data_IF_272191020412
#
_entry.id   IF_272191020412
#
_cell.length_a   1.000
_cell.length_b   1.000
_cell.length_c   1.000
_cell.angle_alpha   90.00
_cell.angle_beta   90.00
_cell.angle_gamma   90.00
#
_symmetry.space_group_name_H-M   'P 1'
#
loop_
_entity.id
_entity.type
_entity.pdbx_description
1 polymer ?
#
# COMPACT_ATOMS: atom_id res chain seq x y z
N UNK A 1 -28.91 42.09 56.93
CA UNK A 1 -29.89 42.24 56.98
C UNK A 1 -30.15 42.95 55.69
N UNK A 2 -31.18 42.95 55.04
CA UNK A 2 -32.33 42.19 54.68
C UNK A 2 -32.80 41.04 54.01
N UNK A 3 -33.33 39.56 54.08
CA UNK A 3 -34.78 39.54 54.16
C UNK A 3 -35.65 39.67 52.85
N UNK A 4 -36.52 39.63 52.44
CA UNK A 4 -36.95 38.26 52.43
C UNK A 4 -36.93 37.44 51.10
N UNK A 5 -36.68 35.29 51.37
CA UNK A 5 -37.61 34.34 51.50
C UNK A 5 -39.10 34.30 50.97
N UNK A 6 -38.90 33.06 50.30
CA UNK A 6 -39.54 32.15 49.86
C UNK A 6 -41.15 31.56 49.74
N UNK A 7 -41.63 30.50 49.73
CA UNK A 7 -41.60 29.12 49.08
C UNK A 7 -42.73 28.38 48.19
N UNK A 8 -42.15 27.17 47.59
CA UNK A 8 -43.40 26.58 46.74
C UNK A 8 -43.76 25.66 47.17
N UNK A 9 -45.17 25.40 46.13
CA UNK A 9 -45.43 23.66 46.44
C UNK A 9 -46.68 22.71 46.22
N UNK A 10 -47.17 21.91 45.49
CA UNK A 10 -48.18 21.05 45.40
C UNK A 10 -49.30 21.43 44.66
N UNK A 11 -50.01 20.44 44.65
CA UNK A 11 -49.58 19.40 44.24
C UNK A 11 -51.48 18.26 43.81
N UNK A 12 -51.29 17.28 42.60
CA UNK A 12 -51.99 16.18 42.76
C UNK A 12 -53.58 16.28 42.64
N UNK A 13 -53.92 15.08 41.84
CA UNK A 13 -55.39 14.73 42.00
C UNK A 13 -55.80 13.88 40.80
N UNK A 14 -56.01 12.50 41.05
CA UNK A 14 -56.90 11.99 40.11
C UNK A 14 -58.15 11.37 40.49
N UNK A 15 -59.08 10.85 39.85
CA UNK A 15 -59.07 9.76 38.89
C UNK A 15 -60.22 9.93 37.77
N UNK A 16 -60.56 8.75 37.23
CA UNK A 16 -62.33 8.52 35.83
C UNK A 16 -63.40 8.74 36.33
N UNK A 17 -63.68 9.13 35.46
CA UNK A 17 -65.43 8.11 34.89
C UNK A 17 -65.97 9.20 33.68
N UNK A 18 -66.81 8.75 33.23
CA UNK A 18 -67.77 7.72 32.15
C UNK A 18 -69.17 7.77 31.72
N UNK A 19 -69.09 6.78 30.83
CA UNK A 19 -70.99 6.64 30.23
C UNK A 19 -71.14 8.14 29.07
N UNK A 20 -71.88 7.62 28.26
CA UNK A 20 -72.65 6.89 27.50
C UNK A 20 -72.35 6.79 25.83
N UNK A 21 -73.05 6.40 24.59
CA UNK A 21 -74.84 5.29 25.28
C UNK A 21 -75.30 4.36 23.70
N UNK A 22 -75.54 3.85 23.51
CA UNK A 22 -76.57 3.27 22.55
C UNK A 22 -77.99 3.20 22.35
N UNK A 23 -78.78 3.39 21.28
CA UNK A 23 -79.65 2.10 20.67
C UNK A 23 -79.67 2.00 19.49
N UNK A 24 -80.31 1.90 18.92
CA UNK A 24 -80.71 0.03 18.22
C UNK A 24 -81.50 -0.20 17.38
N UNK A 25 -82.03 -1.65 17.16
CA UNK A 25 -82.65 -1.86 15.92
C UNK A 25 -82.56 -1.98 14.56
N UNK A 26 -82.97 -2.95 14.01
CA UNK A 26 -83.48 -4.30 13.61
C UNK A 26 -84.12 -4.71 12.42
N UNK A 27 -83.96 -6.06 12.16
CA UNK A 27 -84.71 -6.41 10.45
C UNK A 27 -84.51 -5.89 8.96
N UNK A 28 -84.87 -6.51 7.94
CA UNK A 28 -85.01 -7.53 7.91
C UNK A 28 -84.65 -8.02 6.33
N UNK A 29 -84.36 -9.04 6.58
CA UNK A 29 -83.99 -10.48 5.24
C UNK A 29 -83.51 -10.05 3.93
N UNK A 30 -82.77 -11.05 3.17
CA UNK A 30 -82.93 -12.22 2.58
C UNK A 30 -81.52 -12.09 1.81
N UNK A 31 -81.05 -13.10 0.97
CA UNK A 31 -81.22 -15.01 1.08
C UNK A 31 -79.95 -15.73 0.83
N UNK A 32 -79.61 -16.91 1.26
CA UNK A 32 -78.74 -17.95 0.48
C UNK A 32 -77.22 -17.74 0.53
N UNK A 33 -76.65 -18.71 -0.03
CA UNK A 33 -75.26 -19.34 0.16
C UNK A 33 -75.08 -20.69 -0.66
N UNK A 34 -73.96 -21.54 -0.88
CA UNK A 34 -73.02 -21.06 -1.85
C UNK A 34 -72.42 -21.42 -2.65
N UNK A 35 -71.66 -21.26 -4.23
CA UNK A 35 -71.22 -22.18 -5.42
C UNK A 35 -70.09 -21.90 -5.98
N UNK A 36 -69.35 -22.80 -6.16
CA UNK A 36 -67.94 -22.72 -6.87
C UNK A 36 -67.71 -22.38 -8.47
N UNK A 37 -66.36 -22.12 -9.37
CA UNK A 37 -66.09 -22.33 -10.47
C UNK A 37 -66.82 -21.33 -11.82
N UNK A 38 -66.13 -21.38 -13.24
CA UNK A 38 -64.57 -21.48 -13.93
C UNK A 38 -64.04 -20.16 -14.34
N UNK A 39 -63.11 -21.18 -14.92
CA UNK A 39 -62.12 -20.47 -16.23
C UNK A 39 -63.05 -19.44 -17.49
N UNK A 40 -62.99 -19.00 -17.78
CA UNK A 40 -62.49 -19.10 -19.83
C UNK A 40 -61.20 -18.06 -20.06
N UNK A 41 -60.47 -19.03 -20.72
CA UNK A 41 -59.25 -18.26 -22.16
C UNK A 41 -59.49 -18.12 -22.87
N UNK A 42 -58.87 -17.00 -23.82
CA UNK A 42 -58.63 -16.94 -25.21
C UNK A 42 -58.60 -18.28 -26.24
N UNK A 43 -59.11 -19.18 -26.87
CA UNK A 43 -58.51 -19.26 -28.13
C UNK A 43 -58.57 -19.08 -29.12
N UNK A 44 -57.83 -18.51 -30.46
CA UNK A 44 -57.69 -18.96 -31.70
C UNK A 44 -56.72 -20.01 -32.21
N UNK A 45 -57.74 -20.14 -33.49
CA UNK A 45 -57.30 -21.51 -34.09
C UNK A 45 -56.12 -21.61 -35.13
N UNK A 46 -55.80 -23.03 -35.21
CA UNK A 46 -54.98 -23.35 -36.21
C UNK A 46 -55.86 -23.29 -37.77
N UNK A 47 -54.86 -22.40 -38.79
CA UNK A 47 -55.04 -23.26 -40.14
C UNK A 47 -54.17 -23.74 -40.87
N UNK A 48 -53.09 -24.83 -41.36
CA UNK A 48 -52.05 -24.77 -42.10
C UNK A 48 -52.43 -24.52 -43.32
N UNK A 49 -50.97 -24.30 -43.79
CA UNK A 49 -50.43 -24.93 -44.91
C UNK A 49 -48.71 -24.95 -45.14
N UNK A 50 -48.21 -25.69 -45.61
CA UNK A 50 -47.09 -25.78 -46.03
C UNK A 50 -45.68 -24.54 -46.25
N UNK A 51 -44.74 -25.29 -45.77
CA UNK A 51 -42.89 -25.52 -46.20
C UNK A 51 -42.37 -24.16 -46.59
N UNK A 52 -41.24 -23.77 -45.99
CA UNK A 52 -39.72 -24.44 -46.27
C UNK A 52 -38.78 -24.61 -45.55
N UNK A 53 -37.73 -24.97 -45.75
CA UNK A 53 -36.47 -24.79 -45.17
C UNK A 53 -35.56 -24.41 -46.31
N UNK A 54 -34.60 -23.20 -45.88
CA UNK A 54 -33.68 -23.16 -46.17
C UNK A 54 -32.40 -23.34 -44.83
N UNK A 55 -31.05 -23.76 -44.92
CA UNK A 55 -30.28 -23.93 -43.59
C UNK A 55 -29.10 -22.64 -43.62
N UNK A 56 -28.10 -22.71 -42.82
CA UNK A 56 -27.02 -21.95 -42.74
C UNK A 56 -26.97 -20.46 -42.57
N UNK A 57 -26.83 -19.53 -41.52
CA UNK A 57 -25.32 -19.17 -41.53
C UNK A 57 -25.05 -17.63 -40.72
N UNK A 58 -24.68 -17.52 -39.53
CA UNK A 58 -24.03 -16.19 -39.09
C UNK A 58 -24.06 -14.54 -39.41
N UNK A 59 -24.86 -14.31 -38.03
CA UNK A 59 -25.18 -12.99 -38.03
C UNK A 59 -25.09 -13.07 -36.29
N UNK A 60 -24.45 -13.49 -35.70
CA UNK A 60 -24.45 -13.40 -33.72
C UNK A 60 -24.66 -11.85 -33.59
N UNK A 61 -25.33 -11.37 -34.21
CA UNK A 61 -25.17 -9.80 -32.69
C UNK A 61 -25.26 -10.80 -31.62
N UNK A 62 -24.27 -10.40 -30.32
CA UNK A 62 -25.30 -10.89 -29.11
C UNK A 62 -25.86 -9.70 -28.30
N UNK A 63 -27.08 -9.77 -28.60
CA UNK A 63 -28.22 -9.22 -27.61
C UNK A 63 -27.80 -10.06 -26.35
N UNK A 64 -27.49 -9.11 -25.27
CA UNK A 64 -27.76 -9.62 -23.82
C UNK A 64 -28.81 -10.20 -23.38
N UNK A 65 -28.65 -11.62 -23.36
CA UNK A 65 -30.04 -12.21 -22.70
C UNK A 65 -30.55 -11.57 -21.29
N UNK A 66 -32.24 -11.03 -21.67
CA UNK A 66 -32.65 -10.54 -20.58
C UNK A 66 -32.66 -11.16 -19.37
N UNK A 67 -31.69 -10.31 -18.25
CA UNK A 67 -31.19 -11.06 -17.03
C UNK A 67 -32.23 -11.62 -16.27
N UNK A 68 -33.82 -11.20 -16.74
CA UNK A 68 -34.98 -11.77 -15.80
C UNK A 68 -35.01 -12.94 -16.59
N UNK A 69 -35.13 -13.17 -17.34
CA UNK A 69 -35.65 -14.49 -18.18
C UNK A 69 -34.33 -15.54 -18.37
N UNK A 70 -33.32 -15.26 -17.98
CA UNK A 70 -32.11 -16.21 -17.58
C UNK A 70 -32.68 -16.78 -16.41
N UNK A 71 -32.58 -16.04 -15.62
CA UNK A 71 -32.75 -16.27 -13.96
C UNK A 71 -34.02 -17.06 -13.98
N UNK A 72 -35.32 -16.29 -14.43
CA UNK A 72 -36.64 -17.49 -14.43
C UNK A 72 -36.47 -18.91 -15.11
N UNK A 73 -35.48 -18.80 -16.10
CA UNK A 73 -35.24 -20.24 -16.56
C UNK A 73 -34.33 -21.16 -16.05
N UNK A 74 -32.78 -20.33 -15.10
CA UNK A 74 -31.75 -21.09 -15.20
C UNK A 74 -31.76 -21.36 -13.30
N UNK A 75 -32.61 -20.49 -12.49
CA UNK A 75 -32.62 -20.24 -11.37
C UNK A 75 -31.38 -19.34 -10.33
N UNK A 76 -30.91 -19.11 -11.08
CA UNK A 76 -29.25 -17.76 -10.63
C UNK A 76 -29.43 -16.82 -11.82
N UNK A 77 -28.87 -15.58 -11.22
CA UNK A 77 -28.23 -14.65 -12.34
C UNK A 77 -27.54 -15.14 -13.11
N UNK A 78 -27.48 -14.37 -14.60
CA UNK A 78 -26.28 -14.50 -15.05
C UNK A 78 -25.10 -14.44 -14.64
N UNK A 79 -23.72 -15.09 -14.84
CA UNK A 79 -22.40 -14.75 -13.74
C UNK A 79 -22.03 -13.49 -14.51
N UNK A 80 -22.21 -13.03 -15.45
CA UNK A 80 -21.43 -11.89 -15.79
C UNK A 80 -21.64 -11.02 -14.95
N UNK A 81 -22.90 -11.06 -14.42
CA UNK A 81 -23.92 -10.09 -13.42
C UNK A 81 -22.87 -10.35 -11.77
N UNK A 82 -22.48 -11.29 -11.66
CA UNK A 82 -21.67 -11.30 -10.27
C UNK A 82 -19.98 -11.70 -10.72
N UNK A 83 -19.38 -11.40 -11.54
CA UNK A 83 -18.40 -11.44 -12.35
C UNK A 83 -17.79 -9.78 -11.41
N UNK A 84 -17.24 -9.65 -10.49
CA UNK A 84 -16.89 -8.43 -9.92
C UNK A 84 -15.34 -8.15 -10.38
N UNK A 85 -14.73 -7.68 -11.62
CA UNK A 85 -13.93 -7.69 -11.92
C UNK A 85 -12.32 -6.81 -11.48
N UNK A 86 -12.21 -7.37 -10.54
CA UNK A 86 -11.29 -7.74 -9.09
C UNK A 86 -10.04 -9.03 -8.92
N UNK A 87 -10.09 -9.91 -9.93
CA UNK A 87 -9.20 -11.04 -9.68
C UNK A 87 -7.70 -10.16 -10.29
N UNK A 88 -7.98 -8.72 -10.70
CA UNK A 88 -6.62 -8.23 -11.03
C UNK A 88 -5.82 -7.88 -9.77
N UNK A 89 -6.72 -7.74 -8.54
CA UNK A 89 -6.41 -6.89 -7.15
C UNK A 89 -5.73 -8.39 -6.65
N UNK A 90 -6.13 -9.34 -6.84
CA UNK A 90 -5.46 -10.78 -5.93
C UNK A 90 -3.87 -10.30 -5.91
N UNK A 91 -4.19 -11.32 -4.74
CA UNK A 91 -2.32 -11.63 -4.56
C UNK A 91 -1.59 -12.54 -5.63
N UNK A 92 -0.40 -12.31 -6.28
CA UNK A 92 -0.38 -13.06 -7.39
C UNK A 92 1.27 -13.73 -6.76
N UNK A 93 0.98 -15.44 -6.21
CA UNK A 93 2.05 -16.14 -6.14
C UNK A 93 3.47 -16.32 -6.31
N UNK A 94 4.20 -16.35 -5.47
CA UNK A 94 5.86 -15.87 -5.97
C UNK A 94 5.74 -17.29 -6.03
N UNK A 95 6.27 -17.56 -7.69
CA UNK A 95 6.32 -19.09 -8.42
C UNK A 95 7.74 -19.23 -7.73
N UNK A 96 8.10 -20.46 -7.18
CA UNK A 96 9.17 -21.40 -7.11
C UNK A 96 10.23 -21.31 -8.17
N UNK A 97 9.43 -21.35 -9.05
CA UNK A 97 10.04 -21.75 -10.49
C UNK A 97 11.24 -20.56 -11.41
N UNK A 98 10.94 -19.53 -10.59
CA UNK A 98 11.84 -18.82 -10.95
C UNK A 98 13.52 -19.11 -10.06
N UNK A 99 13.43 -19.49 -9.00
CA UNK A 99 14.76 -19.91 -7.85
C UNK A 99 15.57 -20.65 -8.89
N UNK A 100 14.85 -21.55 -10.10
CA UNK A 100 15.75 -22.84 -10.58
C UNK A 100 16.44 -22.76 -11.81
N UNK A 101 16.34 -21.69 -12.08
CA UNK A 101 17.43 -21.45 -13.62
C UNK A 101 18.55 -20.92 -13.06
N UNK A 102 19.14 -20.61 -12.17
CA UNK A 102 19.96 -19.91 -11.39
C UNK A 102 20.80 -20.88 -10.14
N UNK A 103 20.66 -22.59 -10.63
CA UNK A 103 21.43 -23.10 -9.40
C UNK A 103 22.85 -23.49 -9.93
N UNK A 104 23.85 -22.64 -9.36
CA UNK A 104 25.82 -23.32 -9.51
C UNK A 104 25.66 -22.65 -7.90
N UNK A 105 25.69 -23.60 -7.42
CA UNK A 105 27.14 -23.14 -5.96
C UNK A 105 26.44 -21.61 -4.96
N UNK A 106 25.59 -22.25 -4.36
CA UNK A 106 26.43 -22.12 -2.26
C UNK A 106 24.79 -22.51 -2.06
N UNK A 107 25.08 -23.61 -0.71
CA UNK A 107 24.11 -24.01 -0.50
C UNK A 107 23.94 -23.23 1.69
N UNK A 108 23.72 -22.22 1.60
CA UNK A 108 22.94 -21.62 2.46
C UNK A 108 21.53 -21.26 3.09
N UNK A 109 21.05 -21.33 3.88
CA UNK A 109 20.26 -20.91 4.78
C UNK A 109 20.04 -19.36 4.09
N UNK A 110 19.71 -18.63 3.22
CA UNK A 110 20.05 -16.55 3.66
C UNK A 110 18.75 -16.04 3.24
N UNK A 111 18.56 -15.10 4.15
CA UNK A 111 17.48 -14.14 4.14
C UNK A 111 17.56 -13.31 2.20
N UNK A 112 16.69 -12.84 1.92
CA UNK A 112 16.96 -12.15 0.63
C UNK A 112 17.67 -10.58 0.56
N UNK A 113 18.61 -10.85 1.48
CA UNK A 113 20.07 -9.82 1.62
C UNK A 113 20.93 -9.41 0.17
N UNK A 114 20.08 -9.03 -0.65
CA UNK A 114 21.07 -7.94 -1.59
C UNK A 114 21.83 -7.93 -1.73
N UNK A 115 22.74 -8.50 -2.33
CA UNK A 115 23.89 -8.80 -2.56
C UNK A 115 24.52 -7.89 -3.83
N UNK A 116 23.55 -7.50 -4.72
CA UNK A 116 23.95 -6.46 -5.89
C UNK A 116 24.41 -5.58 -5.44
N UNK A 117 25.55 -4.62 -5.55
CA UNK A 117 26.06 -3.31 -5.21
C UNK A 117 24.35 -2.49 -5.46
N UNK A 118 24.30 -1.17 -4.62
CA UNK A 118 22.80 -0.52 -4.47
C UNK A 118 23.53 0.63 -5.77
N UNK A 119 24.44 0.43 -6.89
CA UNK A 119 24.40 1.60 -8.02
C UNK A 119 23.99 0.54 -9.33
N UNK A 120 24.06 -1.06 -9.30
CA UNK A 120 23.50 -1.81 -10.15
C UNK A 120 22.39 -1.80 -10.11
N UNK A 121 21.80 -1.84 -8.98
CA UNK A 121 19.98 -1.69 -8.67
C UNK A 121 19.35 -0.28 -9.18
N UNK A 122 20.42 0.57 -9.04
CA UNK A 122 19.82 1.86 -10.00
C UNK A 122 19.99 1.97 -11.17
N UNK A 123 20.44 1.19 -11.88
CA UNK A 123 21.42 1.55 -13.43
C UNK A 123 20.49 1.69 -14.12
N UNK A 124 19.10 1.25 -14.18
CA UNK A 124 18.18 1.39 -15.17
C UNK A 124 17.67 2.99 -15.46
N UNK A 125 17.46 3.63 -13.71
CA UNK A 125 17.15 4.94 -14.01
C UNK A 125 17.91 5.83 -14.13
N UNK A 126 19.50 5.59 -14.59
CA UNK A 126 20.35 6.37 -15.09
C UNK A 126 20.14 6.76 -16.44
N UNK A 127 19.32 5.78 -17.27
CA UNK A 127 18.94 5.95 -18.73
C UNK A 127 17.36 6.81 -19.29
N UNK A 128 17.88 8.19 -19.76
CA UNK A 128 16.63 9.05 -19.63
C UNK A 128 15.45 8.07 -20.11
N UNK A 129 15.28 6.91 -21.18
CA UNK A 129 14.50 6.33 -21.55
C UNK A 129 13.37 5.28 -20.48
N UNK A 130 14.11 5.62 -19.44
CA UNK A 130 13.35 5.04 -18.50
C UNK A 130 12.29 5.50 -17.82
N UNK A 131 12.13 7.19 -18.20
CA UNK A 131 11.08 7.86 -18.35
C UNK A 131 9.61 7.42 -19.61
N UNK A 132 10.26 6.98 -20.70
CA UNK A 132 9.79 6.71 -21.81
C UNK A 132 9.24 5.48 -21.25
N UNK A 133 9.99 4.13 -20.39
CA UNK A 133 9.50 2.97 -20.36
C UNK A 133 8.24 2.98 -18.81
N UNK A 134 8.12 3.77 -18.16
CA UNK A 134 7.39 4.07 -16.79
C UNK A 134 5.95 5.00 -17.80
N UNK A 135 5.87 5.67 -18.53
CA UNK A 135 5.38 6.24 -19.63
C UNK A 135 4.55 5.01 -20.37
N UNK A 136 5.09 3.93 -21.07
CA UNK A 136 4.17 2.84 -21.32
C UNK A 136 3.64 2.30 -20.65
N UNK A 137 3.82 2.62 -19.28
CA UNK A 137 2.71 1.99 -18.19
C UNK A 137 2.15 2.40 -17.74
N UNK A 138 1.93 3.59 -18.17
CA UNK A 138 0.81 5.04 -17.88
C UNK A 138 1.51 5.75 -16.83
N UNK A 139 2.56 6.10 -16.36
CA UNK A 139 3.39 6.80 -15.82
C UNK A 139 3.88 7.60 -16.44
N UNK A 140 3.72 9.14 -15.84
CA UNK A 140 4.10 10.34 -16.59
C UNK A 140 4.81 11.16 -15.64
N UNK A 141 5.71 11.82 -15.81
CA UNK A 141 6.90 12.44 -14.73
C UNK A 141 6.28 13.88 -15.50
N UNK A 142 5.16 14.48 -15.45
CA UNK A 142 4.44 15.82 -15.23
C UNK A 142 3.52 15.78 -15.30
N UNK A 143 2.86 17.04 -15.37
CA UNK A 143 1.85 17.47 -14.83
C UNK A 143 0.62 16.49 -15.94
N UNK A 144 -0.94 16.33 -15.86
CA UNK A 144 -1.66 16.50 -16.87
C UNK A 144 -2.09 17.22 -17.66
N UNK A 145 -2.77 17.29 -18.72
CA UNK A 145 -3.24 18.30 -19.20
C UNK A 145 -4.58 18.74 -18.58
N UNK A 146 -4.91 17.95 -17.62
CA UNK A 146 -6.58 18.06 -16.63
C UNK A 146 -6.10 18.74 -15.36
N UNK A 147 -4.79 18.37 -15.00
CA UNK A 147 -4.19 19.45 -13.49
C UNK A 147 -4.74 18.04 -12.85
N UNK A 148 -4.20 19.07 -11.28
CA UNK A 148 -4.98 18.85 -10.46
C UNK A 148 -6.26 19.36 -9.72
N UNK A 149 -7.45 18.75 -8.91
CA UNK A 149 -8.45 19.45 -8.10
C UNK A 149 -7.56 20.59 -7.53
N UNK A 150 -9.29 21.79 -7.68
CA UNK A 150 -8.69 23.02 -7.08
C UNK A 150 -8.40 22.48 -4.96
N UNK A 151 -9.16 21.23 -4.62
CA UNK A 151 -9.16 21.00 -3.47
C UNK A 151 -7.56 20.38 -3.06
N UNK A 152 -7.27 19.49 -4.01
CA UNK A 152 -5.75 19.48 -4.25
C UNK A 152 -4.65 20.20 -4.35
N UNK A 153 -4.68 21.53 -4.88
CA UNK A 153 -4.19 22.55 -5.40
C UNK A 153 -3.82 23.72 -3.42
N UNK A 154 -5.20 23.88 -2.88
CA UNK A 154 -5.65 24.65 -1.89
C UNK A 154 -4.69 23.37 -0.34
N UNK A 155 -5.35 21.89 -0.56
CA UNK A 155 -4.46 21.83 0.22
C UNK A 155 -2.98 21.22 0.69
N UNK A 156 -2.14 21.18 -0.71
CA UNK A 156 -0.65 21.33 -1.14
C UNK A 156 -0.56 23.01 -0.32
N UNK A 157 -1.32 23.86 -0.97
CA UNK A 157 -0.74 25.59 -0.33
C UNK A 157 -0.89 25.06 1.26
N UNK A 158 -2.00 24.74 1.95
CA UNK A 158 -2.01 24.63 3.19
C UNK A 158 -0.54 23.86 4.05
N UNK A 159 -0.43 22.49 3.36
CA UNK A 159 0.62 21.74 3.78
C UNK A 159 2.27 22.41 3.59
N UNK A 160 2.34 23.63 2.97
CA UNK A 160 3.36 24.38 2.65
C UNK A 160 3.87 25.93 2.95
N UNK A 161 2.45 26.24 3.74
CA UNK A 161 2.09 27.56 4.45
C UNK A 161 2.13 27.27 6.10
N UNK A 162 1.87 25.93 6.45
CA UNK A 162 1.23 25.67 8.22
C UNK A 162 2.80 25.51 8.60
N UNK A 163 2.90 26.33 10.12
CA UNK A 163 4.27 26.20 10.62
C UNK A 163 4.36 25.20 11.36
N UNK A 164 5.46 24.51 11.27
CA UNK A 164 5.83 23.14 12.38
C UNK A 164 6.99 23.93 13.33
N UNK A 165 6.88 23.24 14.59
CA UNK A 165 7.99 23.24 15.56
C UNK A 165 9.44 22.21 14.48
N UNK A 166 10.53 22.88 14.93
CA UNK A 166 11.66 22.40 14.18
C UNK A 166 12.87 22.17 15.32
N UNK A 167 13.66 20.82 15.42
CA UNK A 167 14.74 20.46 16.01
C UNK A 167 15.41 21.70 16.73
N UNK A 168 15.63 22.42 18.13
CA UNK A 168 16.42 23.24 18.20
C UNK A 168 18.06 23.01 18.05
N UNK A 169 18.27 21.61 18.83
CA UNK A 169 19.69 20.90 18.73
C UNK A 169 19.44 20.45 17.10
N UNK A 170 20.32 21.20 16.06
CA UNK A 170 20.30 20.18 14.77
C UNK A 170 21.44 20.86 14.03
N UNK A 171 21.88 20.42 13.01
CA UNK A 171 22.81 21.00 12.07
C UNK A 171 22.13 21.75 11.23
N UNK A 172 21.22 22.10 11.30
CA UNK A 172 20.08 23.50 10.77
C UNK A 172 19.69 24.55 11.73
N UNK A 173 20.45 24.80 13.02
CA UNK A 173 20.47 25.98 13.82
C UNK A 173 21.61 26.80 12.73
N UNK A 174 21.31 28.26 12.75
CA UNK A 174 21.74 29.76 12.08
C UNK A 174 23.03 29.42 12.83
N UNK A 175 23.83 28.89 14.05
CA UNK A 175 25.39 28.96 14.16
C UNK A 175 26.35 28.13 13.71
N UNK A 176 25.76 27.04 13.03
CA UNK A 176 26.32 25.72 12.06
C UNK A 176 25.94 25.62 11.13
N UNK A 177 24.62 26.57 10.48
CA UNK A 177 24.16 25.43 9.18
C UNK A 177 25.23 26.00 7.87
N UNK A 178 26.23 26.75 7.93
CA UNK A 178 27.06 27.36 6.91
C UNK A 178 28.13 26.32 7.17
N UNK A 179 28.59 26.23 8.49
CA UNK A 179 29.68 24.71 8.50
C UNK A 179 29.55 23.18 8.16
N UNK A 180 28.30 23.27 8.39
CA UNK A 180 27.15 21.77 8.12
C UNK A 180 27.21 22.23 6.43
N UNK A 181 27.03 22.93 6.21
CA UNK A 181 26.60 22.80 4.30
C UNK A 181 28.04 22.69 3.75
N UNK A 182 29.00 23.35 4.25
CA UNK A 182 30.54 22.77 4.05
C UNK A 182 31.29 21.61 4.10
N UNK A 183 30.84 21.35 5.08
CA UNK A 183 31.11 20.03 5.74
C UNK A 183 30.37 18.46 5.10
N UNK A 184 29.55 18.76 4.52
CA UNK A 184 28.50 17.81 3.30
C UNK A 184 28.83 18.25 2.15
N UNK A 185 29.27 19.33 1.60
CA UNK A 185 29.76 19.24 0.26
C UNK A 185 30.59 18.52 -0.66
N UNK A 186 30.22 18.23 -1.58
CA UNK A 186 30.70 16.92 -2.29
C UNK A 186 30.89 15.19 -1.45
N UNK A 187 30.22 15.25 -0.27
CA UNK A 187 30.35 14.07 0.37
C UNK A 187 29.33 12.86 -0.43
N UNK A 188 29.79 11.77 0.41
CA UNK A 188 28.87 10.87 -0.57
C UNK A 188 27.44 10.50 0.02
N UNK A 189 26.99 9.75 -0.71
CA UNK A 189 24.98 9.84 -0.42
C UNK A 189 25.25 9.01 0.95
N UNK A 190 25.87 8.36 1.56
CA UNK A 190 25.47 7.87 3.15
C UNK A 190 26.50 8.74 4.07
N UNK A 191 26.83 9.83 4.13
CA UNK A 191 27.16 11.24 4.41
C UNK A 191 25.71 12.22 4.23
N UNK A 192 25.18 12.17 2.85
CA UNK A 192 24.28 12.84 2.96
C UNK A 192 22.98 12.32 3.99
N UNK A 193 22.58 11.22 3.94
CA UNK A 193 21.35 10.46 4.19
C UNK A 193 22.19 10.80 6.05
N UNK A 194 22.98 10.29 6.44
CA UNK A 194 23.15 10.58 8.12
C UNK A 194 23.15 12.21 8.27
N UNK A 195 23.36 12.76 7.79
CA UNK A 195 23.69 14.37 8.67
C UNK A 195 22.17 15.10 8.22
N UNK A 196 21.96 15.05 7.33
CA UNK A 196 20.71 16.03 6.86
C UNK A 196 19.20 15.34 6.05
N UNK A 197 19.49 14.31 6.11
CA UNK A 197 18.09 13.80 5.57
C UNK A 197 17.08 13.76 6.36
N UNK A 198 17.19 13.45 7.85
CA UNK A 198 15.81 13.52 8.89
C UNK A 198 15.91 15.03 9.26
N UNK A 199 16.89 16.25 8.37
CA UNK A 199 15.90 17.45 8.38
C UNK A 199 15.64 17.75 7.57
N UNK A 200 16.07 17.25 6.39
CA UNK A 200 14.38 17.26 4.95
C UNK A 200 13.74 16.71 5.20
N UNK A 201 13.37 15.32 5.91
CA UNK A 201 12.27 14.49 5.75
C UNK A 201 12.10 13.79 6.86
N UNK A 202 11.89 13.81 8.29
CA UNK A 202 11.98 13.76 9.20
C UNK A 202 11.14 12.43 9.38
N UNK A 203 11.54 11.50 10.48
CA UNK A 203 10.51 10.15 10.96
C UNK A 203 9.76 10.45 11.58
N UNK A 204 8.50 10.04 10.79
CA UNK A 204 7.10 9.77 11.65
C UNK A 204 7.72 8.63 12.70
N UNK A 205 8.38 7.47 12.35
CA UNK A 205 8.35 6.63 13.89
C UNK A 205 9.04 7.09 15.12
N UNK A 206 10.33 8.45 14.66
CA UNK A 206 10.97 8.78 15.79
C UNK A 206 9.66 9.91 16.60
N UNK A 207 9.29 10.45 16.26
CA UNK A 207 7.77 11.52 16.33
C UNK A 207 6.88 11.06 17.05
N UNK A 208 6.49 9.08 17.05
CA UNK A 208 5.64 8.41 17.96
C UNK A 208 6.46 8.31 19.01
N UNK A 209 7.65 7.73 18.77
CA UNK A 209 8.22 7.64 19.46
C UNK A 209 8.33 8.55 20.99
N UNK A 210 8.56 9.67 20.62
CA UNK A 210 8.78 11.11 21.19
C UNK A 210 7.27 11.43 21.78
N UNK A 211 6.29 10.92 21.19
CA UNK A 211 4.79 10.84 22.06
C UNK A 211 3.81 11.43 20.85
N UNK A 212 4.12 11.46 19.31
CA UNK A 212 3.05 11.93 18.23
C UNK A 212 2.14 10.71 18.55
N UNK A 213 1.09 10.41 19.15
CA UNK A 213 0.46 9.09 19.04
C UNK A 213 -0.55 8.96 17.95
N UNK A 214 -0.62 9.91 16.99
CA UNK A 214 -1.28 9.80 15.66
C UNK A 214 -0.53 9.07 14.98
N UNK A 215 0.94 9.16 15.03
CA UNK A 215 1.74 8.74 14.08
C UNK A 215 1.79 7.17 14.31
N UNK A 216 1.42 6.52 14.91
CA UNK A 216 1.70 5.09 15.87
C UNK A 216 0.77 4.02 14.50
N UNK A 217 -0.02 4.05 13.98
CA UNK A 217 -0.03 3.69 13.07
C UNK A 217 0.45 4.03 11.65
N UNK A 218 1.69 4.47 11.17
CA UNK A 218 2.70 4.47 9.98
C UNK A 218 3.88 3.27 10.57
N UNK A 219 4.62 3.19 9.08
CA UNK A 219 6.04 2.81 9.11
C UNK A 219 6.56 3.09 8.42
N UNK A 220 7.99 3.01 8.50
CA UNK A 220 9.28 3.42 8.02
C UNK A 220 10.20 2.29 7.42
N UNK A 221 10.39 2.60 6.08
CA UNK A 221 11.74 1.91 5.39
C UNK A 221 12.79 2.87 5.07
N UNK A 222 13.43 1.68 5.53
CA UNK A 222 15.32 2.82 5.26
C UNK A 222 15.72 2.02 4.15
N UNK A 223 16.17 2.32 2.51
CA UNK A 223 17.10 1.49 1.63
C UNK A 223 16.59 0.07 1.36
N UNK A 224 15.13 -0.22 1.84
CA UNK A 224 14.49 -1.44 1.85
C UNK A 224 13.75 -1.77 0.07
N UNK A 225 14.07 -3.08 -0.31
CA UNK A 225 13.51 -3.69 -1.87
C UNK A 225 11.58 -3.79 -1.34
N UNK A 226 10.85 -2.95 -2.42
CA UNK A 226 9.71 -3.16 -2.39
C UNK A 226 9.03 -4.86 -2.54
N UNK A 227 9.56 -5.40 -2.32
CA UNK A 227 9.90 -7.25 -2.56
C UNK A 227 8.21 -7.53 -2.81
N UNK A 228 7.55 -7.09 -2.06
CA UNK A 228 5.84 -7.78 -1.62
C UNK A 228 4.70 -6.52 -3.15
N UNK A 229 5.46 -5.75 -3.26
CA UNK A 229 4.55 -4.97 -4.51
C UNK A 229 4.60 -5.60 -5.75
N UNK A 230 3.41 -5.39 -6.32
CA UNK A 230 3.21 -6.09 -7.71
C UNK A 230 3.91 -5.20 -8.49
N UNK A 231 5.17 -6.03 -9.70
CA UNK A 231 5.68 -5.12 -10.73
C UNK A 231 5.01 -4.24 -11.54
N UNK A 232 5.66 -2.97 -11.49
CA UNK A 232 5.21 -1.70 -13.38
C UNK A 232 6.33 -2.72 -14.31
N UNK A 233 7.64 -2.86 -13.61
CA UNK A 233 8.80 -2.86 -14.90
C UNK A 233 9.18 -3.98 -14.30
N UNK A 234 10.40 -4.14 -14.98
CA UNK A 234 11.29 -5.38 -14.57
C UNK A 234 12.42 -4.75 -13.64
N UNK A 235 12.60 -3.80 -12.83
CA UNK A 235 13.32 -3.18 -11.95
C UNK A 235 12.31 -3.37 -10.50
N UNK A 236 12.86 -3.25 -9.60
CA UNK A 236 12.66 -3.24 -8.18
C UNK A 236 12.77 -1.80 -7.33
N UNK A 237 11.59 -1.34 -7.17
CA UNK A 237 12.04 -0.10 -6.39
C UNK A 237 12.78 -0.41 -5.14
N UNK A 238 13.79 0.71 -4.29
CA UNK A 238 14.44 0.58 -3.46
C UNK A 238 14.34 2.16 -2.81
N UNK A 239 13.59 2.46 -2.75
CA UNK A 239 13.83 4.01 -2.04
C UNK A 239 14.48 3.68 -0.77
N UNK A 240 15.27 5.10 -0.79
CA UNK A 240 16.39 5.53 0.61
C UNK A 240 15.44 5.91 1.66
N UNK A 241 14.36 6.09 1.33
CA UNK A 241 13.32 6.33 2.73
C UNK A 241 12.10 6.37 2.49
N UNK A 242 11.01 5.27 2.84
CA UNK A 242 9.17 5.49 2.75
C UNK A 242 8.60 5.24 3.79
N UNK A 243 7.41 5.73 3.37
CA UNK A 243 6.69 5.85 4.76
C UNK A 243 5.28 5.46 4.22
N UNK A 244 4.64 4.56 5.12
CA UNK A 244 2.91 4.00 4.95
C UNK A 244 2.51 3.42 6.44
N UNK A 245 1.56 2.94 6.22
CA UNK A 245 0.69 2.48 7.27
C UNK A 245 1.08 0.75 7.44
N UNK A 246 1.62 0.59 8.72
CA UNK A 246 1.37 -0.86 9.77
C UNK A 246 0.67 -0.97 9.53
N UNK A 247 0.36 -2.64 9.59
CA UNK A 247 -0.32 -3.76 9.89
C UNK A 247 -1.54 -3.24 10.57
N UNK A 248 -1.21 -3.08 12.12
CA UNK A 248 -1.84 -3.06 12.88
C UNK A 248 -2.25 -1.85 12.89
N UNK A 249 -2.18 -0.73 12.12
CA UNK A 249 -3.41 0.40 11.99
C UNK A 249 -4.93 0.18 11.42
N UNK A 250 -4.54 -1.11 10.67
CA UNK A 250 -6.07 -1.84 10.39
C UNK A 250 -6.83 -2.51 11.40
N UNK A 251 -8.22 -2.43 11.11
CA UNK A 251 -8.78 -3.67 11.92
C UNK A 251 -8.90 -5.21 11.99
N UNK A 252 -9.26 -5.77 12.50
CA UNK A 252 -9.58 -7.19 11.81
C UNK A 252 -10.39 -7.82 10.96
N UNK A 253 -11.23 -6.54 11.18
CA UNK A 253 -12.04 -6.90 9.95
C UNK A 253 -11.62 -6.35 8.42
N UNK A 254 -11.11 -5.13 9.01
CA UNK A 254 -10.73 -4.67 7.84
C UNK A 254 -9.28 -5.62 6.35
N UNK A 255 -8.81 -6.38 7.52
CA UNK A 255 -7.60 -7.07 7.72
C UNK A 255 -7.75 -8.25 7.05
N UNK A 256 -9.04 -8.88 7.57
CA UNK A 256 -9.75 -9.94 6.81
C UNK A 256 -10.27 -9.42 5.19
N UNK A 257 -10.76 -8.56 5.06
CA UNK A 257 -11.44 -8.58 3.91
C UNK A 257 -10.27 -7.60 2.81
N UNK A 258 -8.93 -7.52 3.62
CA UNK A 258 -7.99 -7.17 2.44
C UNK A 258 -7.64 -8.69 2.04
N UNK A 259 -7.16 -9.65 2.74
CA UNK A 259 -6.62 -10.61 3.28
C UNK A 259 -6.34 -11.78 1.45
N UNK A 260 -7.72 -11.44 0.59
CA UNK A 260 -7.88 -11.95 -0.82
C UNK A 260 -6.99 -11.68 -1.20
N UNK A 261 -6.41 -10.09 -1.49
CA UNK A 261 -5.50 -9.24 -1.71
C UNK A 261 -4.16 -8.63 -1.72
N UNK A 262 -4.16 -9.37 -0.31
CA UNK A 262 -2.73 -9.49 0.52
C UNK A 262 -1.63 -10.66 0.08
N UNK A 263 -2.19 -12.09 0.42
CA UNK A 263 -1.72 -13.13 -0.07
C UNK A 263 -1.09 -13.56 0.89
N UNK A 264 -0.17 -14.76 0.72
CA UNK A 264 0.85 -14.79 1.50
C UNK A 264 1.72 -14.26 1.56
N UNK A 265 2.32 -12.87 2.14
CA UNK A 265 3.11 -12.37 1.75
C UNK A 265 4.44 -12.55 3.21
N UNK A 266 4.61 -13.80 3.73
CA UNK A 266 4.89 -14.59 4.68
C UNK A 266 6.25 -15.20 3.47
N UNK A 267 4.96 -15.94 3.01
CA UNK A 267 5.65 -16.83 1.57
C UNK A 267 6.56 -16.12 0.12
N UNK A 268 5.79 -15.14 0.57
CA UNK A 268 6.39 -13.29 -0.70
C UNK A 268 6.00 -13.55 -1.48
N UNK A 269 4.59 -13.59 -1.41
CA UNK A 269 3.54 -13.46 -2.79
C UNK A 269 3.22 -11.48 -2.54
N UNK A 270 2.44 -11.41 -3.60
CA UNK A 270 2.98 -10.15 -4.13
C UNK A 270 1.62 -9.07 -4.46
N UNK A 271 1.47 -7.98 -3.80
CA UNK A 271 0.25 -7.42 -3.56
C UNK A 271 0.45 -5.94 -4.64
N UNK A 272 -1.08 -5.42 -4.83
CA UNK A 272 -1.27 -4.34 -5.40
C UNK A 272 -1.04 -3.50 -4.19
N UNK A 273 -1.22 -3.65 -2.60
CA UNK A 273 -1.47 -2.66 -1.72
C UNK A 273 -0.36 -2.99 -0.62
N UNK A 274 0.72 -3.77 -0.67
CA UNK A 274 1.94 -3.80 0.07
C UNK A 274 3.05 -3.40 -1.07
N UNK A 275 4.19 -2.58 0.16
CA UNK A 275 5.54 -2.30 -0.84
C UNK A 275 6.62 -3.60 0.04
N UNK A 276 6.66 -3.38 1.31
CA UNK A 276 7.19 -4.70 2.11
C UNK A 276 6.27 -5.56 3.08
N UNK A 277 6.75 -6.48 3.65
CA UNK A 277 6.01 -6.99 3.90
C UNK A 277 5.24 -6.67 5.28
N UNK A 278 5.42 -5.40 5.80
CA UNK A 278 5.05 -4.65 7.21
C UNK A 278 4.29 -3.64 6.67
N UNK A 279 4.53 -2.86 5.30
CA UNK A 279 3.90 -1.60 5.09
C UNK A 279 3.39 -1.10 3.88
N UNK A 280 1.72 -1.37 4.39
CA UNK A 280 0.76 -1.09 3.77
C UNK A 280 -0.13 0.41 3.25
N UNK A 281 0.03 0.30 2.00
CA UNK A 281 -0.70 1.90 1.23
C UNK A 281 0.80 2.80 1.40
N UNK A 282 1.83 2.89 0.78
CA UNK A 282 2.96 3.43 1.09
C UNK A 282 2.64 4.95 0.18
N UNK A 283 3.08 6.03 1.29
CA UNK A 283 2.59 7.43 0.64
C UNK A 283 3.41 8.65 0.72
N UNK A 284 4.71 8.13 1.45
CA UNK A 284 6.30 9.36 0.88
C UNK A 284 6.74 8.46 0.41
N UNK A 285 7.94 8.76 0.00
CA UNK A 285 9.20 8.13 -0.95
C UNK A 285 10.35 9.76 -0.71
N UNK A 286 11.16 9.38 -0.54
CA UNK A 286 12.57 9.64 -0.24
C UNK A 286 14.07 9.16 -1.32
N UNK A 287 14.69 9.97 -2.03
CA UNK A 287 15.63 9.26 -2.81
C UNK A 287 16.49 10.60 -2.93
N UNK A 288 17.60 10.24 -2.29
CA UNK A 288 19.07 10.98 -1.64
C UNK A 288 20.01 10.83 -3.14
N UNK A 289 20.54 11.79 -3.63
CA UNK A 289 21.15 12.13 -4.22
C UNK A 289 23.44 12.70 -3.83
N UNK A 290 23.59 12.92 -4.95
CA UNK A 290 24.83 13.85 -4.87
C UNK A 290 25.31 14.71 -6.02
N UNK A 291 25.14 15.28 -6.64
CA UNK A 291 24.80 16.26 -7.53
C UNK A 291 23.23 16.78 -8.25
N UNK A 292 23.34 17.79 -9.17
CA UNK A 292 22.27 17.92 -9.70
C UNK A 292 21.41 17.19 -10.69
N UNK A 293 22.74 16.67 -11.58
CA UNK A 293 22.04 15.45 -12.27
C UNK A 293 21.70 14.43 -11.78
N UNK A 294 22.09 13.58 -10.86
CA UNK A 294 21.45 12.68 -9.99
C UNK A 294 19.79 12.91 -9.79
N UNK A 295 19.49 13.91 -9.63
CA UNK A 295 18.14 14.37 -8.85
C UNK A 295 17.26 13.76 -10.12
N UNK A 296 17.20 13.79 -11.26
CA UNK A 296 16.61 13.04 -12.00
C UNK A 296 16.50 11.76 -12.31
N UNK A 297 17.66 11.20 -11.48
CA UNK A 297 17.46 9.71 -11.43
C UNK A 297 16.35 9.80 -10.11
N UNK A 298 16.63 10.51 -9.26
CA UNK A 298 15.96 10.20 -7.63
C UNK A 298 14.22 10.76 -8.08
N UNK A 299 13.83 11.52 -9.04
CA UNK A 299 12.88 11.83 -9.84
C UNK A 299 11.85 10.63 -10.20
N UNK A 300 12.93 10.01 -11.25
CA UNK A 300 12.39 8.37 -11.98
C UNK A 300 11.88 7.24 -10.93
N UNK A 301 13.02 7.13 -9.79
CA UNK A 301 12.90 6.25 -8.80
C UNK A 301 11.68 6.66 -8.08
N UNK A 302 11.60 7.87 -7.49
CA UNK A 302 10.38 8.52 -7.25
C UNK A 302 9.14 8.08 -7.92
N UNK A 303 8.88 8.48 -9.33
CA UNK A 303 7.77 8.32 -9.70
C UNK A 303 7.41 7.00 -9.73
N UNK A 304 8.42 6.12 -9.75
CA UNK A 304 7.87 4.69 -9.78
C UNK A 304 7.80 3.75 -8.93
N UNK A 305 8.31 4.25 -7.87
CA UNK A 305 7.73 4.26 -6.40
C UNK A 305 5.62 4.63 -6.57
N UNK A 306 5.90 5.74 -6.56
CA UNK A 306 4.27 6.30 -6.30
C UNK A 306 3.54 6.11 -7.12
N UNK A 307 3.96 5.62 -8.45
CA UNK A 307 3.27 4.50 -9.28
C UNK A 307 2.62 3.35 -8.66
N UNK A 308 3.06 2.74 -8.49
CA UNK A 308 2.75 1.82 -7.06
C UNK A 308 1.90 1.97 -5.97
N UNK A 309 2.29 2.97 -5.28
CA UNK A 309 1.52 3.77 -4.11
C UNK A 309 0.17 4.11 -4.81
N UNK A 310 0.29 4.76 -5.86
CA UNK A 310 -1.22 5.66 -6.54
C UNK A 310 -1.93 4.56 -7.21
N UNK A 311 -1.58 3.35 -7.62
CA UNK A 311 -2.13 2.47 -8.30
C UNK A 311 -2.97 1.34 -6.74
N UNK A 312 -2.51 1.26 -5.90
CA UNK A 312 -2.55 0.71 -4.86
C UNK A 312 -4.35 1.36 -4.16
N UNK A 313 -4.35 2.71 -4.27
CA UNK A 313 -5.07 3.48 -3.93
C UNK A 313 -6.51 3.23 -4.93
N UNK A 314 -6.39 3.67 -6.24
CA UNK A 314 -6.67 3.88 -7.67
C UNK A 314 -7.87 2.63 -7.27
N UNK A 315 -6.71 1.23 -7.70
CA UNK A 315 -7.23 0.43 -7.87
C UNK A 315 -8.41 -0.26 -6.67
N UNK A 316 -8.29 0.30 -5.57
CA UNK A 316 -8.98 0.20 -4.43
C UNK A 316 -10.34 1.04 -4.52
N UNK A 317 -10.18 2.25 -4.71
CA UNK A 317 -11.12 2.91 -5.09
C UNK A 317 -11.75 2.58 -5.92
N UNK A 318 -11.48 1.91 -7.54
CA UNK A 318 -12.31 1.33 -8.12
C UNK A 318 -13.18 -0.23 -8.38
N UNK A 319 -12.45 -0.68 -7.02
CA UNK A 319 -13.34 -1.72 -6.49
C UNK A 319 -14.58 -1.41 -6.10
N UNK A 320 -14.70 -0.37 -5.62
CA UNK A 320 -15.93 0.09 -4.48
C UNK A 320 -16.65 0.80 -5.23
N UNK A 321 -16.56 1.09 -6.49
CA UNK A 321 -16.77 2.16 -7.26
C UNK A 321 -17.13 4.01 -6.95
N UNK A 322 -15.90 4.15 -6.33
CA UNK A 322 -15.39 5.72 -5.30
C UNK A 322 -14.60 6.20 -6.22
N UNK A 323 -13.86 5.70 -7.78
CA UNK A 323 -12.61 6.41 -8.12
C UNK A 323 -13.13 7.71 -8.84
N UNK A 324 -13.84 8.70 -8.47
CA UNK A 324 -14.21 9.58 -8.52
C UNK A 324 -13.56 10.76 -6.90
N UNK A 325 -13.35 9.52 -6.18
CA UNK A 325 -13.00 10.82 -4.45
C UNK A 325 -11.29 10.71 -4.65
N UNK A 326 -10.71 10.04 -5.95
CA UNK A 326 -9.26 9.75 -5.93
C UNK A 326 -8.93 10.46 -7.36
N UNK A 327 -9.68 10.68 -8.59
CA UNK A 327 -9.60 11.43 -9.55
C UNK A 327 -9.51 12.40 -9.64
N UNK A 328 -7.98 12.72 -9.67
CA UNK A 328 -6.69 14.21 -10.12
C UNK A 328 -6.77 15.03 -8.48
N UNK A 329 -7.26 13.73 -7.73
CA UNK A 329 -6.33 14.08 -6.12
C UNK A 329 -4.87 13.51 -5.85
N UNK A 330 -4.34 14.39 -4.93
CA UNK A 330 -2.75 13.99 -4.71
C UNK A 330 -2.90 13.07 -3.92
N UNK A 331 -2.56 11.68 -3.67
CA UNK A 331 -2.57 10.13 -2.90
C UNK A 331 -1.44 9.81 -2.59
N UNK A 332 -0.47 10.74 -3.45
CA UNK A 332 1.05 10.56 -2.04
C UNK A 332 2.01 11.55 -2.71
N UNK A 333 2.85 12.01 -1.62
CA UNK A 333 4.20 12.18 -2.29
C UNK A 333 5.44 12.56 -2.10
N UNK A 334 6.53 12.40 -2.79
CA UNK A 334 7.32 12.42 -3.03
C UNK A 334 8.71 13.53 -2.84
N UNK A 335 9.89 13.23 -2.11
CA UNK A 335 11.05 14.54 -1.90
C UNK A 335 12.26 13.70 -2.89
N UNK A 336 13.21 14.71 -3.60
CA UNK A 336 14.02 14.08 -3.89
C UNK A 336 15.24 15.44 -3.05
N UNK A 337 16.19 14.91 -2.88
CA UNK A 337 16.95 15.71 -2.39
C UNK A 337 18.93 15.30 -2.60
N UNK A 338 19.95 16.37 -2.47
CA UNK A 338 21.66 15.86 -2.34
C UNK A 338 21.82 16.72 -0.90
N UNK A 339 23.08 17.58 -1.42
CA UNK A 339 23.58 18.09 -0.11
C UNK A 339 23.28 19.66 -0.43
N UNK A 340 22.43 20.17 -1.65
CA UNK A 340 22.19 21.46 -1.70
C UNK A 340 20.88 21.87 -2.44
N UNK A 341 19.95 20.86 -2.46
CA UNK A 341 19.10 21.36 -3.14
C UNK A 341 17.50 20.05 -2.98
N UNK A 342 16.16 20.26 -2.49
CA UNK A 342 15.22 19.44 -2.44
C UNK A 342 14.30 20.08 -3.94
N UNK A 343 13.65 18.82 -4.13
CA UNK A 343 12.14 18.52 -5.35
C UNK A 343 11.28 18.15 -4.53
N UNK A 344 10.03 18.88 -4.20
CA UNK A 344 9.05 17.93 -3.69
C UNK A 344 8.12 17.80 -4.97
N UNK A 345 7.35 16.81 -4.87
CA UNK A 345 6.30 16.05 -6.00
C UNK A 345 4.81 15.68 -5.23
N UNK A 346 3.94 16.10 -5.33
CA UNK A 346 2.07 15.51 -5.49
C UNK A 346 1.87 15.05 -6.71
N UNK A 347 1.52 13.55 -6.11
CA UNK A 347 1.34 11.92 -7.32
C UNK A 347 -0.28 12.10 -7.22
N UNK A 348 -1.03 12.03 -8.70
CA UNK A 348 -1.89 11.72 -8.41
C UNK A 348 -2.42 10.93 -10.17
N UNK A 349 -3.66 10.14 -9.75
CA UNK A 349 -4.04 9.47 -10.67
C UNK A 349 -5.08 9.88 -11.92
N UNK A 350 -5.34 10.05 -12.71
CA UNK A 350 -5.94 10.67 -14.12
C UNK A 350 -7.04 9.24 -14.18
N UNK A 351 -7.95 8.85 -13.93
CA UNK A 351 -9.40 8.19 -14.10
C UNK A 351 -10.22 8.41 -15.20
N UNK A 352 -10.29 7.68 -16.41
CA UNK A 352 -10.56 7.75 -17.74
C UNK A 352 -11.12 6.19 -18.13
N UNK A 353 -12.38 5.80 -17.39
CA UNK A 353 -13.10 4.54 -17.98
C UNK A 353 -12.58 3.61 -16.75
N UNK A 354 -12.34 2.51 -17.60
CA UNK A 354 -11.25 1.66 -17.57
C UNK A 354 -10.24 1.95 -17.21
N UNK A 355 -9.31 2.60 -17.84
CA UNK A 355 -7.94 3.22 -17.92
C UNK A 355 -7.25 4.39 -16.49
N UNK A 356 -6.33 4.44 -15.92
CA UNK A 356 -5.76 4.58 -14.57
C UNK A 356 -4.25 5.25 -15.73
N UNK A 357 -4.37 6.29 -15.93
CA UNK A 357 -2.83 6.74 -15.96
C UNK A 357 -2.56 7.67 -14.89
N UNK A 358 -0.79 7.59 -14.55
CA UNK A 358 -0.46 8.27 -13.31
C UNK A 358 0.50 9.81 -13.58
N UNK A 359 0.57 10.68 -12.57
CA UNK A 359 0.76 11.95 -13.06
C UNK A 359 1.50 12.57 -11.54
N UNK A 360 2.69 13.04 -11.98
CA UNK A 360 3.19 14.23 -10.74
C UNK A 360 2.87 15.72 -10.56
N UNK A 361 3.14 16.63 -10.18
CA UNK A 361 2.99 17.71 -9.70
C UNK A 361 3.60 18.48 -9.10
N UNK A 362 4.60 19.03 -9.65
CA UNK A 362 5.62 20.17 -9.11
C UNK A 362 4.81 20.79 -7.87
N UNK A 363 5.32 20.53 -6.56
CA UNK A 363 5.25 21.62 -5.38
C UNK A 363 6.07 22.60 -4.98
N UNK A 364 7.18 22.45 -5.18
CA UNK A 364 8.64 23.04 -4.97
C UNK A 364 9.64 22.64 -5.62
N UNK A 365 10.50 23.30 -6.08
CA UNK A 365 11.81 23.10 -6.32
C UNK A 365 12.79 23.70 -5.60
N UNK A 366 13.79 23.76 -5.13
CA UNK A 366 14.45 25.03 -4.75
C UNK A 366 15.62 24.60 -3.84
N UNK A 367 17.09 25.44 -3.71
CA UNK A 367 18.18 25.14 -3.05
C UNK A 367 18.28 25.51 -1.09
N UNK A 368 18.23 24.90 -0.88
CA UNK A 368 17.98 24.95 1.08
C UNK A 368 19.00 25.60 1.50
N UNK A 369 19.86 25.76 0.61
CA UNK A 369 21.54 26.32 1.05
C UNK A 369 21.44 28.00 0.38
N UNK A 370 20.51 28.22 -0.16
CA UNK A 370 20.48 29.61 -1.04
C UNK A 370 19.73 30.66 -0.10
N UNK A 371 20.26 32.07 -0.29
CA UNK A 371 19.58 33.05 0.91
C UNK A 371 19.72 32.73 2.26
N UNK A 372 21.05 32.59 2.60
CA UNK A 372 22.21 32.24 3.97
C UNK A 372 20.63 31.10 4.45
N UNK A 373 20.11 30.04 3.77
CA UNK A 373 19.52 28.81 4.25
C UNK A 373 17.92 29.31 4.85
N UNK A 374 17.78 30.36 4.00
CA UNK A 374 15.97 30.76 4.23
C UNK A 374 15.09 29.68 4.25
N UNK A 375 15.67 28.78 3.38
CA UNK A 375 14.45 27.47 3.59
C UNK A 375 15.18 26.40 3.55
N UNK A 376 15.97 26.21 4.49
CA UNK A 376 16.42 24.93 5.12
C UNK A 376 15.40 24.31 5.92
N UNK A 377 14.11 24.95 6.27
CA UNK A 377 13.14 23.75 7.46
C UNK A 377 12.08 23.73 6.02
N UNK A 378 11.86 24.27 4.98
CA UNK A 378 11.23 24.34 4.42
C UNK A 378 10.24 22.74 4.17
N UNK A 379 11.16 21.80 3.25
CA UNK A 379 10.73 20.30 3.02
C UNK A 379 10.44 19.33 4.85
N UNK A 380 11.25 19.88 5.93
CA UNK A 380 10.67 19.60 6.95
C UNK A 380 9.55 19.71 7.73
N UNK A 381 9.16 20.95 7.34
CA UNK A 381 7.58 21.52 7.91
C UNK A 381 6.56 20.96 7.01
N UNK A 382 7.06 21.11 5.59
CA UNK A 382 5.88 20.15 4.62
C UNK A 382 5.96 18.72 4.81
N UNK A 383 6.88 17.93 5.33
CA UNK A 383 6.88 16.47 5.32
C UNK A 383 5.95 16.17 7.07
N UNK A 384 6.20 17.29 8.03
CA UNK A 384 5.86 17.06 9.03
C UNK A 384 4.07 17.32 8.80
N UNK A 385 3.90 18.44 7.66
CA UNK A 385 2.55 18.87 7.77
C UNK A 385 1.55 17.48 6.65
N UNK A 386 2.61 16.62 6.61
CA UNK A 386 1.54 15.47 5.64
C UNK A 386 1.58 14.49 6.43
N UNK A 387 2.32 14.06 7.63
CA UNK A 387 1.82 13.73 8.54
C UNK A 387 1.13 13.87 9.84
N UNK A 388 1.00 15.42 10.04
CA UNK A 388 -0.06 15.97 10.87
C UNK A 388 -1.78 16.56 10.30
N UNK A 389 -1.89 16.61 9.27
CA UNK A 389 -2.85 17.36 8.33
C UNK A 389 -3.39 16.74 7.42
N UNK A 390 -2.21 15.97 6.01
CA UNK A 390 -2.86 15.22 5.46
C UNK A 390 -3.32 14.01 5.59
N UNK A 391 -1.79 13.15 6.39
CA UNK A 391 -2.15 11.87 6.45
C UNK A 391 -3.67 10.68 7.44
N UNK A 392 -4.56 11.86 8.11
CA UNK A 392 -5.18 11.19 8.99
C UNK A 392 -6.41 11.37 7.79
N UNK A 393 -6.72 12.13 7.14
CA UNK A 393 -7.69 12.24 6.22
C UNK A 393 -7.65 10.82 5.22
N UNK A 394 -6.20 10.94 4.76
CA UNK A 394 -6.18 10.31 3.74
C UNK A 394 -6.29 8.53 4.39
N UNK A 395 -5.27 8.26 5.22
CA UNK A 395 -5.99 6.95 5.99
C UNK A 395 -7.28 6.67 6.07
N UNK A 396 -8.09 7.56 7.01
CA UNK A 396 -9.85 7.54 6.50
C UNK A 396 -10.40 7.11 5.22
N UNK A 397 -10.40 7.65 4.28
CA UNK A 397 -10.47 7.20 3.09
C UNK A 397 -10.05 5.71 2.67
N UNK A 398 -8.88 5.62 2.97
CA UNK A 398 -9.08 3.70 2.92
C UNK A 398 -8.99 3.07 3.58
N UNK A 399 -9.51 3.13 4.81
CA UNK A 399 -9.99 2.57 5.93
C UNK A 399 -12.06 2.30 5.50
N UNK A 400 -12.15 3.38 5.12
CA UNK A 400 -13.63 3.85 4.44
C UNK A 400 -13.62 3.02 2.83
N UNK A 401 -12.98 2.83 2.38
CA UNK A 401 -13.29 1.82 1.07
C UNK A 401 -12.88 0.37 1.51
N UNK A 402 -11.37 0.10 2.12
CA UNK A 402 -11.60 -1.02 2.90
C UNK A 402 -12.83 -1.94 2.98
N UNK A 403 -13.42 -1.10 4.14
CA UNK A 403 -14.66 -1.61 5.01
C UNK A 403 -15.84 -1.73 3.56
N UNK A 404 -15.97 -1.42 2.75
CA UNK A 404 -16.67 -1.50 1.38
C UNK A 404 -16.46 -2.57 0.67
N UNK A 405 -15.67 -3.39 0.92
CA UNK A 405 -15.11 -4.75 0.24
C UNK A 405 -15.74 -5.70 0.76
N UNK A 406 -16.17 -7.25 -0.26
CA UNK A 406 -17.30 -7.51 -0.19
C UNK A 406 -16.26 -8.29 1.42
N UNK A 407 -17.13 -9.21 1.94
CA UNK A 407 -16.33 -10.09 3.03
C UNK A 407 -15.60 -11.57 2.89
N UNK A 408 -16.57 -11.66 1.73
CA UNK A 408 -16.20 -13.07 1.08
C UNK A 408 -16.19 -12.73 -0.42
N UNK A 409 -14.88 -12.91 -0.83
CA UNK A 409 -14.59 -13.41 -2.40
C UNK A 409 -14.89 -15.06 -2.25
N UNK A 410 -16.01 -15.81 -2.99
CA UNK A 410 -16.00 -16.75 -3.00
C UNK A 410 -15.16 -17.57 -4.16
N UNK A 411 -13.86 -17.22 -4.16
CA UNK A 411 -13.17 -17.73 -5.38
C UNK A 411 -13.07 -18.94 -5.00
N UNK A 412 -13.94 -19.99 -5.46
CA UNK A 412 -13.66 -21.55 -5.73
C UNK A 412 -12.31 -21.68 -7.13
N UNK A 413 -11.47 -21.70 -6.51
CA UNK A 413 -10.11 -21.80 -7.72
C UNK A 413 -10.88 -23.47 -7.69
N UNK A 414 -10.96 -24.19 -9.14
CA UNK A 414 -10.75 -25.28 -9.73
C UNK A 414 -9.73 -26.58 -9.08
N UNK A 415 -9.27 -26.86 -7.78
CA UNK A 415 -8.81 -27.58 -7.54
C UNK A 415 -8.32 -28.58 -9.10
N UNK A 416 -7.40 -28.55 -9.66
CA UNK A 416 -7.51 -29.43 -10.67
C UNK A 416 -7.33 -30.98 -9.99
N UNK A 417 -8.26 -31.92 -10.60
CA UNK A 417 -8.63 -33.22 -10.20
C UNK A 417 -7.02 -34.00 -10.27
N UNK A 418 -6.57 -34.15 -8.74
CA UNK A 418 -5.36 -34.81 -8.97
C UNK A 418 -5.52 -36.82 -9.91
N UNK A 419 -4.61 -36.31 -11.12
CA UNK A 419 -4.97 -36.96 -11.81
C UNK A 419 -4.63 -38.47 -11.63
N UNK A 420 -5.49 -39.73 -10.97
CA UNK A 420 -4.84 -40.47 -9.57
C UNK A 420 -4.80 -41.86 -10.75
N UNK A 421 -3.03 -41.45 -10.25
CA UNK A 421 -2.09 -42.59 -10.16
C UNK A 421 -1.58 -43.17 -9.00
N UNK A 422 -1.95 -43.61 -7.88
CA UNK A 422 -1.73 -44.08 -6.56
C UNK A 422 -2.97 -44.84 -5.87
N UNK A 423 -2.77 -46.13 -7.13
CA UNK A 423 -3.69 -47.46 -6.62
C UNK A 423 -2.48 -48.63 -6.82
N UNK A 424 -1.71 -48.94 -5.64
CA UNK A 424 -0.70 -50.10 -5.30
C UNK A 424 0.45 -49.54 -4.46
N UNK A 425 -0.26 -49.90 -2.47
CA UNK A 425 0.28 -50.90 -2.05
C UNK A 425 -0.18 -51.05 -1.02
N UNK A 426 -1.53 -51.39 -0.92
CA UNK A 426 -1.84 -51.76 0.93
C UNK A 426 -1.05 -52.95 1.37
N UNK A 427 -1.25 -53.20 2.65
CA UNK A 427 -0.65 -54.26 3.74
C UNK A 427 0.85 -54.46 3.92
N UNK A 428 1.54 -53.87 4.64
CA UNK A 428 1.14 -55.14 6.10
C UNK A 428 1.46 -54.68 7.42
N UNK A 429 0.99 -54.58 8.40
CA UNK A 429 0.75 -54.84 9.49
C UNK A 429 1.24 -53.21 10.80
N UNK A 430 0.73 -53.15 11.27
CA UNK A 430 1.57 -52.64 13.40
C UNK A 430 1.74 -54.03 14.18
N UNK A 431 2.97 -53.79 14.69
CA UNK A 431 2.80 -54.18 15.96
C UNK A 431 4.36 -53.59 16.92
N UNK A 432 4.57 -53.73 18.12
CA UNK A 432 5.19 -52.92 19.28
C UNK A 432 6.52 -53.22 20.36
N UNK A 433 7.27 -52.42 20.81
CA UNK A 433 7.90 -53.25 22.25
C UNK A 433 9.51 -53.29 21.88
N UNK A 434 10.38 -52.60 22.04
CA UNK A 434 11.22 -52.56 23.43
C UNK A 434 12.71 -53.45 23.13
N UNK A 435 13.80 -52.62 24.34
CA UNK A 435 15.01 -52.99 24.78
C UNK A 435 16.24 -53.20 23.58
N UNK A 436 16.98 -52.16 24.09
CA UNK A 436 18.47 -52.06 24.46
C UNK A 436 19.61 -53.05 23.69
N UNK A 437 20.54 -52.14 23.59
CA UNK A 437 22.15 -52.54 23.75
C UNK A 437 22.78 -51.63 23.31
N UNK A 438 23.91 -51.02 24.19
CA UNK A 438 25.16 -50.25 24.59
C UNK A 438 26.05 -51.03 25.07
N UNK A 439 27.35 -51.18 24.49
CA UNK A 439 28.31 -49.29 24.00
C UNK A 439 29.20 -48.57 23.25
N UNK A 440 29.66 -47.52 23.08
CA UNK A 440 30.57 -46.58 22.93
C UNK A 440 31.74 -47.28 23.61
N UNK A 441 33.03 -46.33 22.77
CA UNK A 441 33.68 -45.18 22.77
C UNK A 441 33.12 -44.27 21.88
N UNK A 442 32.98 -43.07 21.99
CA UNK A 442 34.02 -42.26 22.85
C UNK A 442 35.14 -41.35 22.43
N UNK A 443 35.70 -40.71 21.59
CA UNK A 443 36.61 -39.45 21.75
C UNK A 443 35.31 -38.09 22.50
N UNK A 444 36.07 -37.35 23.27
CA UNK A 444 35.48 -36.27 24.07
C UNK A 444 36.67 -34.95 23.85
N UNK A 445 36.33 -34.20 23.47
CA UNK A 445 36.71 -33.28 24.30
C UNK A 445 36.32 -31.46 24.00
N UNK A 446 36.26 -30.76 25.39
CA UNK A 446 35.19 -29.88 25.04
C UNK A 446 35.91 -28.67 26.66
N UNK A 447 35.99 -27.23 25.97
CA UNK A 447 36.02 -26.18 26.45
C UNK A 447 36.94 -25.96 28.42
N UNK A 448 37.71 -24.65 27.77
CA UNK A 448 37.80 -23.58 28.90
C UNK A 448 38.63 -23.50 30.21
N UNK A 449 39.04 -22.72 30.67
CA UNK A 449 39.39 -22.34 31.76
C UNK A 449 39.52 -20.46 31.34
N UNK A 450 39.26 -19.60 32.62
CA UNK A 450 39.59 -18.51 32.50
C UNK A 450 40.49 -17.99 33.90
N UNK A 451 41.07 -16.88 33.76
CA UNK A 451 41.57 -15.92 34.71
C UNK A 451 42.82 -15.52 34.91
N UNK A 452 42.57 -13.89 35.40
CA UNK A 452 43.61 -13.50 35.85
C UNK A 452 44.79 -12.62 35.69
N UNK A 453 44.20 -11.22 35.42
CA UNK A 453 44.11 -9.88 35.77
C UNK A 453 46.09 -9.30 36.02
N UNK A 454 46.59 -8.05 35.88
CA UNK A 454 47.10 -7.04 36.14
C UNK A 454 48.46 -6.61 35.12
N UNK A 455 48.39 -5.57 34.91
CA UNK A 455 49.46 -4.60 35.27
C UNK A 455 51.02 -4.29 34.13
N UNK A 456 50.84 -3.67 33.46
CA UNK A 456 52.80 -3.59 32.63
C UNK A 456 52.53 -2.38 31.90
N UNK A 457 52.91 -0.97 31.74
CA UNK A 457 53.86 -0.03 30.77
C UNK A 457 55.05 0.21 31.17
N UNK A 458 56.31 -0.05 30.12
CA UNK A 458 56.00 1.16 29.49
C UNK A 458 56.10 0.68 28.25
N UNK A 459 56.83 1.89 26.71
CA UNK A 459 56.89 2.90 26.94
C UNK A 459 58.20 3.28 25.89
N UNK A 460 58.22 4.35 25.38
CA UNK A 460 59.70 4.67 24.88
C UNK A 460 59.44 4.67 23.37
N UNK A 461 60.15 5.31 22.53
CA UNK A 461 60.21 6.46 21.53
C UNK A 461 61.65 6.71 20.28
N UNK A 462 60.59 7.55 19.32
CA UNK A 462 61.97 8.00 18.60
C UNK A 462 62.03 6.92 17.51
N UNK A 463 62.40 6.68 16.16
CA UNK A 463 62.55 8.27 14.96
C UNK A 463 62.24 8.32 13.89
N UNK A 464 62.46 9.27 13.35
CA UNK A 464 61.88 10.00 11.59
C UNK A 464 62.59 9.56 10.44
N UNK A 465 62.15 9.62 9.21
CA UNK A 465 61.93 9.03 8.33
C UNK A 465 63.08 8.81 7.07
N UNK A 466 62.26 8.20 6.19
CA UNK A 466 62.82 7.62 4.53
C UNK A 466 62.76 7.14 3.18
N UNK A 467 62.62 8.77 3.30
CA UNK A 467 63.12 8.63 1.16
C UNK A 467 62.07 8.35 -0.04
N UNK A 468 61.94 9.26 -0.44
CA UNK A 468 60.76 8.97 -1.52
C UNK A 468 61.75 8.09 -2.90
N UNK A 469 60.78 7.72 -3.87
CA UNK A 469 61.46 6.44 -5.03
C UNK A 469 60.31 7.24 -5.97
N UNK A 470 60.67 7.52 -7.38
CA UNK A 470 59.56 8.47 -8.49
C UNK A 470 59.35 7.31 -9.65
N UNK A 471 58.23 7.70 -10.21
CA UNK A 471 58.07 6.86 -11.30
C UNK A 471 58.76 7.19 -12.65
N UNK A 472 58.53 5.32 -13.35
CA UNK A 472 58.51 5.57 -14.99
C UNK A 472 58.03 4.04 -15.04
N UNK A 473 57.57 3.91 -15.80
CA UNK A 473 56.78 5.04 -17.27
C UNK A 473 56.97 3.89 -18.67
N UNK A 474 56.19 3.13 -18.97
CA UNK A 474 55.98 2.57 -20.15
C UNK A 474 54.92 1.94 -20.68
N UNK A 475 54.00 1.66 -21.78
CA UNK A 475 54.51 1.50 -22.66
C UNK A 475 54.80 0.11 -23.13
N UNK A 476 54.51 -0.90 -23.84
CA UNK A 476 53.06 -1.38 -24.56
C UNK A 476 52.10 -2.20 -23.08
#
# INVERSE_FOLDING_TARGET
MRGTETKPSKGSVTPANRSTKRPADVMDRDLDSPQKRPRRSPRLSLVDNASDRPATNNGGIYEPANPIDFWAREGQWPQEYFELDMEHLLARKRSLSALVRKRSNYAASTTPSDEKPREEKSASYRDPRYETLLGTKGSFMVKSSLDITSASKDLTRTLFEATQVVPDDSLFRDDVFESTCQNIHNRNKARVIQDITRLIVPSAESFATFGAKHLDILTESVNEGWNNSIPLTVTRPQPDYSVGFRREAFTDDQLAKLSPFLGDFIAGDQSLFMSTYYMYFPFLTCEVKCGTAALDVADRQNAHSMTLALRAVAELFRAVKREGEVHREILAFSISHDHRSVRIYGHYPVIDGKNTKYYRHPIHEFSFTALDGKERWTAYRFTKNVYDVWMPAHFKKICSAINQLPANLDLDVPSLPETGLSQDLESHHLSQSDADTVPLPVEQDSRSSDTGQEKGTPGTSFTDPGVAKRRKGRKH
#
